data_IF_490758656944
#
_entry.id   IF_490758656944
#
_cell.length_a   1.000
_cell.length_b   1.000
_cell.length_c   1.000
_cell.angle_alpha   90.00
_cell.angle_beta   90.00
_cell.angle_gamma   90.00
#
_symmetry.space_group_name_H-M   'P 1'
#
loop_
_entity.id
_entity.type
_entity.pdbx_description
1 polymer ?
#
# COMPACT_ATOMS: atom_id res chain seq x y z
N UNK A 1 12.61 7.90 15.04
CA UNK A 1 12.42 9.47 14.64
C UNK A 1 12.04 10.25 15.65
N UNK A 2 12.94 11.71 15.66
CA UNK A 2 12.10 12.53 16.90
C UNK A 2 11.47 13.75 16.21
N UNK A 3 11.12 14.10 16.99
CA UNK A 3 10.34 15.92 16.32
C UNK A 3 10.47 16.58 17.42
N UNK A 4 10.87 18.28 17.72
CA UNK A 4 10.86 18.99 18.61
C UNK A 4 10.12 19.34 18.62
N UNK A 5 9.83 20.61 19.81
CA UNK A 5 8.77 21.61 20.02
C UNK A 5 8.53 22.52 18.74
N UNK A 6 7.89 22.12 17.76
CA UNK A 6 7.53 22.91 16.69
C UNK A 6 6.55 21.69 15.85
N UNK A 7 5.62 22.51 15.17
CA UNK A 7 4.58 22.30 14.06
C UNK A 7 5.10 21.65 12.41
N UNK A 8 6.05 21.11 12.78
CA UNK A 8 6.90 20.87 11.76
C UNK A 8 7.03 19.24 11.41
N UNK A 9 6.16 18.69 10.09
CA UNK A 9 5.72 17.36 9.76
C UNK A 9 6.79 16.63 8.86
N UNK A 10 7.36 15.72 9.61
CA UNK A 10 8.44 14.70 8.96
C UNK A 10 7.69 13.80 7.62
N UNK A 11 7.43 14.23 6.39
CA UNK A 11 6.53 13.29 5.85
C UNK A 11 7.48 11.99 5.16
N UNK A 12 6.35 11.07 4.91
CA UNK A 12 6.65 9.97 4.24
C UNK A 12 6.01 8.99 3.86
N UNK A 13 6.21 8.28 2.35
CA UNK A 13 5.59 7.61 1.56
C UNK A 13 4.86 6.34 2.78
N UNK A 14 3.42 6.32 2.57
CA UNK A 14 2.50 5.50 2.97
C UNK A 14 1.41 5.63 2.35
N UNK A 15 0.64 4.74 1.54
CA UNK A 15 -0.41 4.53 0.68
C UNK A 15 -1.38 3.36 1.04
N UNK A 16 -1.09 2.78 2.28
CA UNK A 16 -1.80 1.58 3.00
C UNK A 16 -2.69 1.68 3.66
N UNK A 17 -3.48 2.30 3.87
CA UNK A 17 -4.73 2.62 4.51
C UNK A 17 -4.92 2.43 5.62
N UNK A 18 -3.09 2.53 6.30
CA UNK A 18 -2.75 2.33 7.63
C UNK A 18 -1.94 2.77 8.37
N UNK A 19 -1.35 3.31 9.25
CA UNK A 19 -0.40 3.52 10.23
C UNK A 19 -0.37 2.92 11.04
N UNK A 20 0.83 2.19 11.99
CA UNK A 20 0.81 1.61 13.30
C UNK A 20 2.57 2.40 13.74
N UNK A 21 2.32 2.80 14.87
CA UNK A 21 3.63 3.80 15.33
C UNK A 21 3.24 3.33 16.97
N UNK A 22 4.53 3.99 17.50
CA UNK A 22 4.62 4.00 18.96
C UNK A 22 5.29 4.99 19.01
N UNK A 23 4.60 5.96 19.75
CA UNK A 23 5.09 7.51 20.46
C UNK A 23 5.59 7.51 21.89
N UNK A 24 6.17 8.50 22.67
CA UNK A 24 6.87 8.56 23.68
C UNK A 24 6.75 10.34 23.32
N UNK A 25 5.70 11.32 24.10
CA UNK A 25 5.26 12.65 23.93
C UNK A 25 4.21 12.96 25.28
N UNK A 26 4.82 13.99 25.81
CA UNK A 26 3.73 14.43 27.04
C UNK A 26 2.20 14.85 26.76
N UNK A 27 2.22 15.18 25.41
CA UNK A 27 0.78 15.70 24.96
C UNK A 27 0.83 15.58 22.86
N UNK A 28 0.50 16.27 22.62
CA UNK A 28 0.06 16.93 21.02
C UNK A 28 1.20 16.36 19.90
N UNK A 29 0.63 14.61 20.25
CA UNK A 29 0.94 14.00 18.64
C UNK A 29 0.36 14.11 17.34
N UNK A 30 0.98 14.49 16.75
CA UNK A 30 0.39 14.63 15.01
C UNK A 30 0.84 13.62 14.16
N UNK A 31 -0.45 13.20 13.18
CA UNK A 31 -0.78 12.54 12.57
C UNK A 31 -1.36 13.82 10.70
N UNK A 32 -0.50 13.29 9.84
CA UNK A 32 -0.67 14.09 8.73
C UNK A 32 -1.11 12.99 7.66
N UNK A 33 -2.30 13.21 6.64
CA UNK A 33 -2.44 12.19 6.26
C UNK A 33 -2.75 13.22 4.82
N UNK A 34 -1.82 13.13 3.60
CA UNK A 34 -1.75 14.18 2.57
C UNK A 34 -1.68 13.01 0.90
N UNK A 35 -2.06 13.85 -0.26
CA UNK A 35 -2.08 13.55 -1.23
C UNK A 35 -0.22 13.62 -1.83
N UNK A 36 0.81 14.44 -1.02
CA UNK A 36 2.01 14.64 -1.43
C UNK A 36 2.90 15.04 -0.25
N UNK A 37 4.18 14.78 -0.26
CA UNK A 37 5.29 15.20 0.98
C UNK A 37 5.07 16.52 1.14
N UNK A 38 4.23 17.38 2.00
CA UNK A 38 4.18 18.40 1.96
C UNK A 38 2.81 18.93 2.94
N UNK A 39 2.46 19.75 4.05
CA UNK A 39 1.07 20.06 4.01
C UNK A 39 0.90 21.22 3.11
N UNK A 40 -0.53 20.40 2.23
CA UNK A 40 -1.06 20.96 0.97
C UNK A 40 -2.75 20.83 1.27
N UNK A 41 -3.55 21.20 1.21
CA UNK A 41 -5.24 21.24 0.94
C UNK A 41 -4.95 20.04 -0.82
N UNK A 42 -6.18 19.41 -0.55
CA UNK A 42 -6.92 18.82 0.73
C UNK A 42 -6.04 17.86 1.51
N UNK A 43 -5.97 18.03 2.98
CA UNK A 43 -5.21 17.31 4.01
C UNK A 43 -5.71 16.98 5.25
N UNK A 44 -6.02 15.64 6.03
CA UNK A 44 -6.74 15.55 7.51
C UNK A 44 -5.05 15.48 8.01
N UNK A 45 -5.66 15.75 9.60
CA UNK A 45 -4.74 15.97 10.86
C UNK A 45 -5.46 15.37 11.72
N UNK A 46 -4.69 14.53 12.34
CA UNK A 46 -5.17 13.80 13.70
C UNK A 46 -4.02 13.80 14.68
N UNK A 47 -5.24 14.99 15.29
CA UNK A 47 -3.80 15.31 17.05
C UNK A 47 -5.05 14.26 17.94
N UNK A 48 -3.55 13.60 18.47
CA UNK A 48 -3.37 12.16 19.82
C UNK A 48 -2.99 13.27 20.86
N UNK A 49 -3.73 13.06 22.19
CA UNK A 49 -3.74 13.62 23.35
C UNK A 49 -3.24 15.24 23.11
N UNK A 50 -3.91 15.98 22.20
CA UNK A 50 -3.71 17.42 22.21
C UNK A 50 -4.78 18.22 23.62
N UNK A 51 -4.26 19.52 23.62
CA UNK A 51 -4.57 20.26 24.47
C UNK A 51 -4.31 20.15 25.97
N UNK A 52 -2.97 19.67 26.03
CA UNK A 52 -1.92 19.13 27.18
C UNK A 52 -2.35 17.22 27.60
N UNK A 53 -2.28 16.61 26.45
CA UNK A 53 -3.34 15.28 26.74
C UNK A 53 -4.94 15.23 27.77
N UNK A 54 -5.31 16.22 26.95
CA UNK A 54 -6.82 16.22 27.16
C UNK A 54 -7.82 15.52 26.30
N UNK A 55 -7.83 15.62 24.90
CA UNK A 55 -8.67 15.17 23.44
C UNK A 55 -7.34 14.72 22.56
N UNK A 56 -8.64 13.99 21.70
CA UNK A 56 -7.93 14.09 20.74
C UNK A 56 -8.94 14.09 19.29
N UNK A 57 -8.57 15.09 18.04
CA UNK A 57 -9.30 15.28 17.13
C UNK A 57 -8.98 14.73 16.13
N UNK A 58 -9.79 14.73 15.04
CA UNK A 58 -9.43 14.96 13.23
C UNK A 58 -10.44 16.40 12.65
N UNK A 59 -9.55 16.73 11.88
CA UNK A 59 -9.35 17.90 11.24
C UNK A 59 -9.37 17.83 9.83
N UNK A 60 -10.08 18.27 9.03
CA UNK A 60 -10.18 18.43 7.69
C UNK A 60 -9.13 19.92 7.22
N UNK A 61 -8.34 20.07 6.32
CA UNK A 61 -7.92 21.46 5.66
C UNK A 61 -7.03 22.34 6.37
N UNK A 62 -6.67 22.08 7.96
CA UNK A 62 -6.71 23.02 8.68
C UNK A 62 -7.24 24.63 9.15
N UNK A 63 -8.42 23.59 8.64
CA UNK A 63 -9.78 24.67 9.37
C UNK A 63 -10.65 24.19 10.61
N UNK A 64 -11.16 25.26 11.10
CA UNK A 64 -12.16 24.93 12.21
C UNK A 64 -13.84 25.23 12.38
N UNK A 65 -14.60 24.55 12.54
CA UNK A 65 -14.07 23.57 13.63
C UNK A 65 -13.54 22.22 13.22
N UNK A 66 -12.97 21.37 14.33
CA UNK A 66 -12.80 20.24 13.79
C UNK A 66 -13.89 19.43 13.60
N UNK A 67 -13.50 18.04 12.59
CA UNK A 67 -14.47 17.87 12.06
C UNK A 67 -15.31 16.38 12.96
N UNK A 68 -14.11 15.57 13.73
CA UNK A 68 -14.27 14.72 15.17
C UNK A 68 -13.57 15.32 16.30
N UNK A 69 -13.92 15.12 17.31
CA UNK A 69 -13.23 15.47 18.82
C UNK A 69 -13.27 14.73 20.03
N UNK A 70 -13.20 14.11 20.55
CA UNK A 70 -13.37 12.99 21.76
C UNK A 70 -12.46 12.96 22.88
N UNK A 71 -12.70 13.27 24.13
CA UNK A 71 -11.97 13.19 25.48
C UNK A 71 -11.44 12.05 25.36
N UNK A 72 -9.91 11.94 25.20
CA UNK A 72 -8.50 11.41 25.73
C UNK A 72 -7.82 12.24 26.83
N UNK A 73 -8.50 11.56 28.23
CA UNK A 73 -6.73 12.25 29.22
C UNK A 73 -6.26 11.25 29.37
N UNK A 74 -4.69 12.13 29.45
CA UNK A 74 -3.93 10.84 29.76
C UNK A 74 -3.08 9.70 28.66
N UNK A 75 -3.73 10.24 27.51
CA UNK A 75 -3.62 9.16 26.32
C UNK A 75 -2.30 8.60 26.01
N UNK A 76 -1.59 9.94 25.77
CA UNK A 76 -0.05 10.04 25.68
C UNK A 76 0.70 10.01 27.17
N UNK A 77 1.72 9.36 26.96
CA UNK A 77 2.86 9.36 27.97
C UNK A 77 4.32 10.13 27.75
N UNK A 78 4.91 10.51 28.36
CA UNK A 78 6.43 11.29 27.88
C UNK A 78 7.20 10.34 28.99
N UNK A 79 6.96 9.88 29.40
CA UNK A 79 7.80 8.59 29.84
C UNK A 79 7.82 7.13 29.25
N UNK A 80 7.09 6.88 28.87
CA UNK A 80 7.10 5.51 28.21
C UNK A 80 6.41 5.74 26.50
N UNK A 81 6.54 4.64 25.57
CA UNK A 81 6.17 4.76 24.42
C UNK A 81 5.13 4.00 24.15
N UNK A 82 4.22 4.44 23.72
CA UNK A 82 2.43 4.36 23.66
C UNK A 82 2.52 3.76 22.13
N UNK A 83 2.19 2.63 21.70
CA UNK A 83 1.40 2.27 20.59
C UNK A 83 -0.73 2.68 20.11
N UNK A 84 -0.29 3.12 18.60
CA UNK A 84 -1.52 3.77 17.85
C UNK A 84 -1.43 3.18 16.79
N UNK A 85 -2.90 3.49 16.35
CA UNK A 85 -2.85 2.99 15.22
C UNK A 85 -3.69 4.00 14.42
N UNK A 86 -3.62 4.14 12.75
CA UNK A 86 -4.44 5.59 12.17
C UNK A 86 -4.95 4.34 10.80
N UNK A 87 -5.73 4.83 10.52
CA UNK A 87 -6.38 4.10 9.06
C UNK A 87 -7.39 4.79 8.05
N UNK A 88 -7.18 4.27 7.39
CA UNK A 88 -8.04 5.34 6.10
C UNK A 88 -8.73 4.70 5.33
N UNK A 89 -9.53 4.08 5.07
CA UNK A 89 -10.72 3.41 4.39
C UNK A 89 -11.94 4.01 3.76
N UNK A 90 -12.25 3.51 2.83
CA UNK A 90 -13.70 4.27 2.43
C UNK A 90 -14.17 5.55 2.77
N UNK A 91 -13.05 6.76 2.83
CA UNK A 91 -13.32 7.84 3.05
C UNK A 91 -13.00 7.94 4.75
N UNK A 92 -13.06 6.98 5.43
CA UNK A 92 -12.94 6.93 6.92
C UNK A 92 -12.08 6.87 7.63
N UNK A 93 -12.04 7.87 8.28
CA UNK A 93 -10.25 8.42 8.93
C UNK A 93 -10.77 7.81 10.75
N UNK A 94 -9.70 7.17 11.03
CA UNK A 94 -10.05 6.42 12.63
C UNK A 94 -8.74 6.34 12.84
N UNK A 95 -8.63 6.42 14.61
CA UNK A 95 -7.57 6.19 14.95
C UNK A 95 -7.93 5.60 16.44
N UNK A 96 -6.92 4.72 16.99
CA UNK A 96 -7.09 3.72 18.48
C UNK A 96 -5.91 3.27 18.83
N UNK A 97 -5.85 2.54 20.17
CA UNK A 97 -4.82 2.32 20.65
C UNK A 97 -4.87 0.63 20.42
N UNK A 98 -3.42 -0.11 20.25
CA UNK A 98 -2.66 -1.33 20.11
C UNK A 98 -3.68 -2.40 21.04
N UNK A 99 -4.15 -2.23 22.38
CA UNK A 99 -4.99 -2.99 23.52
C UNK A 99 -6.43 -2.65 23.05
N UNK A 100 -6.74 -1.89 22.00
CA UNK A 100 -8.37 -1.76 21.70
C UNK A 100 -8.53 -1.83 20.24
N UNK A 101 -9.45 -2.70 19.87
CA UNK A 101 -10.04 -3.16 18.45
C UNK A 101 -10.88 -1.85 18.20
N UNK A 102 -11.53 -1.50 19.04
CA UNK A 102 -12.15 0.12 18.88
C UNK A 102 -11.40 1.06 18.79
N UNK A 103 -11.85 1.87 17.62
CA UNK A 103 -11.32 3.37 17.42
C UNK A 103 -11.99 4.40 18.55
N UNK A 104 -10.87 4.89 19.00
CA UNK A 104 -11.63 5.98 19.85
C UNK A 104 -12.03 7.13 19.39
N UNK A 105 -11.57 7.46 17.78
CA UNK A 105 -11.85 8.63 16.90
C UNK A 105 -12.26 7.67 15.76
N UNK A 106 -13.64 8.47 15.19
CA UNK A 106 -13.02 7.61 13.42
C UNK A 106 -14.67 9.49 12.90
N UNK A 107 -13.98 9.37 12.03
CA UNK A 107 -15.12 10.22 10.85
C UNK A 107 -14.97 10.04 9.32
N UNK A 108 -15.95 10.19 9.06
CA UNK A 108 -16.48 9.82 7.14
C UNK A 108 -16.51 10.79 6.55
N UNK A 109 -15.63 11.05 5.61
CA UNK A 109 -15.68 11.75 4.47
C UNK A 109 -16.63 11.48 2.98
N UNK A 110 -17.80 12.83 2.81
CA UNK A 110 -18.01 12.79 1.87
C UNK A 110 -17.22 12.90 0.09
N UNK A 111 -16.02 13.43 0.61
CA UNK A 111 -14.78 13.74 -0.48
C UNK A 111 -13.69 11.95 -0.47
N UNK A 112 -13.58 11.89 -1.65
CA UNK A 112 -12.29 11.01 -1.57
C UNK A 112 -10.78 11.71 -1.50
N UNK A 113 -9.50 11.31 -0.68
CA UNK A 113 -8.71 11.64 -0.29
C UNK A 113 -7.83 10.81 -1.24
N UNK A 114 -6.85 10.96 -2.49
CA UNK A 114 -5.92 9.61 -2.39
C UNK A 114 -4.86 9.81 -1.53
N UNK A 115 -5.16 9.83 -0.33
CA UNK A 115 -3.57 9.49 0.64
C UNK A 115 -2.68 8.71 0.33
N UNK A 116 -1.38 9.43 -0.35
CA UNK A 116 -0.46 8.48 -0.61
C UNK A 116 1.03 9.19 0.49
N UNK A 117 0.64 9.93 1.25
CA UNK A 117 1.58 10.49 2.39
C UNK A 117 1.42 10.56 3.28
N UNK A 118 1.89 10.09 4.70
CA UNK A 118 1.32 10.17 6.17
C UNK A 118 3.23 11.27 6.63
N UNK A 119 2.55 12.58 7.28
CA UNK A 119 3.42 13.15 8.48
C UNK A 119 3.51 12.87 9.28
N UNK A 120 4.28 13.10 10.03
CA UNK A 120 4.29 12.62 11.79
C UNK A 120 4.60 14.34 12.53
N UNK A 121 4.59 14.88 13.70
CA UNK A 121 5.34 16.07 14.46
C UNK A 121 4.64 15.85 15.90
N UNK A 122 5.32 16.58 16.60
CA UNK A 122 4.38 16.78 17.59
C UNK A 122 4.19 18.27 17.82
N UNK A 123 3.31 18.65 18.22
CA UNK A 123 2.50 20.00 18.75
C UNK A 123 3.68 21.14 19.51
N UNK A 124 3.44 22.27 19.74
CA UNK A 124 3.78 23.21 20.22
C UNK A 124 3.40 22.58 22.08
N UNK A 125 4.73 23.04 22.75
CA UNK A 125 4.47 22.54 24.16
C UNK A 125 5.22 20.81 24.35
N UNK A 126 5.68 20.06 23.25
CA UNK A 126 6.17 18.50 23.43
C UNK A 126 7.51 18.27 22.51
N UNK A 127 7.83 17.44 22.95
CA UNK A 127 9.23 16.43 21.93
C UNK A 127 8.28 15.12 22.12
N UNK A 128 8.90 14.74 21.09
CA UNK A 128 8.33 13.65 20.75
C UNK A 128 9.60 12.70 20.13
N UNK A 129 9.68 11.29 21.05
CA UNK A 129 10.50 9.94 20.24
C UNK A 129 9.16 9.21 19.39
N UNK A 130 9.96 8.59 18.25
CA UNK A 130 8.61 8.03 17.25
C UNK A 130 9.25 6.62 16.90
N UNK A 131 8.45 5.37 17.16
CA UNK A 131 9.33 4.34 16.41
C UNK A 131 7.60 3.94 15.31
N UNK A 132 8.32 4.32 14.17
CA UNK A 132 7.41 4.20 12.91
C UNK A 132 7.72 2.50 12.40
N UNK A 133 7.05 1.67 12.26
CA UNK A 133 7.13 0.65 12.11
C UNK A 133 6.58 0.45 10.35
N UNK A 134 7.58 0.90 9.57
CA UNK A 134 7.33 0.88 7.70
C UNK A 134 7.92 -0.20 7.99
N UNK A 135 7.21 -1.40 6.94
CA UNK A 135 7.44 -3.43 6.61
C UNK A 135 8.81 -2.55 5.66
N UNK A 136 10.02 -2.53 6.33
CA UNK A 136 11.33 -2.12 5.33
C UNK A 136 12.54 -1.83 6.56
N UNK A 137 13.52 -1.92 6.56
CA UNK A 137 14.26 -1.89 7.47
C UNK A 137 15.53 -0.65 7.48
N UNK A 138 16.23 -0.16 9.00
CA UNK A 138 17.55 0.88 9.15
C UNK A 138 18.01 -0.17 9.22
N UNK A 139 19.25 0.15 8.90
CA UNK A 139 20.26 -0.35 8.21
C UNK A 139 21.25 -0.83 9.88
N UNK A 140 21.86 -2.33 9.60
CA UNK A 140 22.91 -3.08 10.17
C UNK A 140 22.98 -3.78 11.25
N UNK A 141 23.52 -5.07 11.09
CA UNK A 141 24.31 -5.90 11.99
C UNK A 141 23.60 -7.40 12.74
N UNK A 142 23.82 -8.02 12.51
CA UNK A 142 24.16 -9.29 13.68
C UNK A 142 22.86 -10.52 13.47
N UNK A 143 23.41 -11.46 13.11
CA UNK A 143 22.80 -13.04 13.02
C UNK A 143 22.03 -12.82 14.49
N UNK A 144 21.15 -13.70 14.25
CA UNK A 144 20.55 -14.98 15.49
C UNK A 144 19.34 -16.21 15.19
N UNK A 145 19.42 -16.60 15.61
CA UNK A 145 18.34 -17.89 14.63
C UNK A 145 16.94 -18.01 15.56
N UNK A 146 15.74 -18.07 14.54
CA UNK A 146 14.54 -19.14 14.99
C UNK A 146 13.57 -18.39 15.89
N UNK A 147 12.27 -18.25 15.36
CA UNK A 147 11.53 -18.75 15.57
C UNK A 147 9.54 -18.04 15.27
N UNK A 148 8.84 -19.01 14.76
CA UNK A 148 7.64 -17.65 13.67
C UNK A 148 6.28 -17.74 14.50
N UNK A 149 5.67 -16.60 14.44
CA UNK A 149 4.68 -16.27 14.60
C UNK A 149 4.30 -15.31 13.51
N UNK A 150 3.08 -16.20 12.96
CA UNK A 150 1.55 -15.55 12.62
C UNK A 150 2.04 -13.68 12.64
N UNK A 151 1.25 -13.61 11.25
CA UNK A 151 -0.17 -12.22 11.48
C UNK A 151 -0.38 -11.27 9.60
N UNK A 152 -1.28 -11.23 9.17
CA UNK A 152 -1.81 -11.27 8.48
C UNK A 152 -1.56 -9.78 8.01
N UNK A 153 -1.54 -9.88 6.66
CA UNK A 153 -0.22 -8.91 5.47
C UNK A 153 -1.09 -8.36 4.99
N UNK A 154 -1.91 -6.75 5.07
CA UNK A 154 -2.02 -5.98 4.00
C UNK A 154 -1.04 -4.75 3.85
N UNK A 155 -0.62 -4.16 2.92
CA UNK A 155 -0.20 -4.91 1.45
C UNK A 155 0.43 -4.00 0.40
N UNK A 156 1.63 -3.03 0.93
CA UNK A 156 2.36 -2.31 -0.19
C UNK A 156 2.98 -3.08 -0.90
N UNK A 157 2.32 -2.72 -2.17
CA UNK A 157 3.35 -3.74 -3.42
C UNK A 157 4.53 -3.22 -3.10
N UNK A 158 5.87 -4.22 -3.14
CA UNK A 158 6.73 -4.15 -3.59
C UNK A 158 7.65 -4.53 -4.49
N UNK A 159 7.68 -3.84 -5.55
CA UNK A 159 8.36 -3.84 -6.57
C UNK A 159 9.83 -4.01 -6.39
N UNK A 160 10.02 -5.51 -6.96
CA UNK A 160 11.96 -5.46 -6.93
C UNK A 160 12.20 -6.11 -8.02
N UNK A 161 13.27 -5.60 -8.77
CA UNK A 161 14.10 -5.02 -9.80
C UNK A 161 14.14 -6.61 -9.80
N UNK A 162 14.29 -7.38 -11.24
CA UNK A 162 15.30 -8.72 -11.33
C UNK A 162 15.28 -9.07 -12.64
N UNK A 163 15.94 -10.12 -13.21
CA UNK A 163 16.18 -10.34 -14.66
C UNK A 163 16.77 -12.02 -14.87
N UNK A 164 16.67 -12.59 -15.97
CA UNK A 164 17.82 -13.61 -15.75
C UNK A 164 16.59 -14.87 -15.45
N UNK A 165 15.75 -14.52 -15.14
CA UNK A 165 14.69 -15.53 -14.48
C UNK A 165 15.57 -15.51 -12.60
N UNK A 166 15.51 -14.11 -12.70
CA UNK A 166 15.67 -14.25 -10.48
C UNK A 166 14.61 -14.11 -9.99
N UNK A 167 14.12 -14.57 -9.60
CA UNK A 167 12.84 -14.60 -8.33
C UNK A 167 13.31 -14.06 -6.84
N UNK A 168 12.93 -12.81 -6.71
CA UNK A 168 13.53 -11.92 -5.53
C UNK A 168 12.71 -13.08 -4.08
N UNK A 169 13.36 -13.25 -3.02
CA UNK A 169 12.82 -13.23 -1.68
C UNK A 169 11.27 -12.67 -1.54
N UNK A 170 10.37 -13.70 -0.86
CA UNK A 170 9.09 -13.57 -0.61
C UNK A 170 8.18 -12.92 -1.83
N UNK A 171 8.11 -13.03 -3.71
CA UNK A 171 7.66 -12.88 -4.63
C UNK A 171 5.78 -13.64 -4.39
N UNK A 172 5.50 -13.00 -5.42
CA UNK A 172 4.19 -13.07 -4.67
C UNK A 172 3.37 -14.24 -5.98
N UNK A 173 3.53 -15.20 -5.51
CA UNK A 173 3.01 -16.00 -6.41
C UNK A 173 1.37 -16.05 -7.11
N UNK A 174 1.30 -15.66 -8.30
CA UNK A 174 -0.08 -14.82 -9.08
C UNK A 174 -0.80 -16.15 -9.57
N UNK A 175 -0.23 -17.33 -10.04
CA UNK A 175 -0.88 -18.58 -10.66
C UNK A 175 0.39 -19.72 -10.80
N UNK A 176 -0.13 -20.55 -11.64
CA UNK A 176 0.63 -21.92 -11.46
C UNK A 176 0.23 -22.95 -13.08
N UNK A 177 1.46 -23.01 -13.37
CA UNK A 177 1.28 -23.72 -14.60
C UNK A 177 2.02 -25.38 -14.23
N UNK A 178 1.02 -26.54 -14.01
CA UNK A 178 1.34 -27.56 -14.02
C UNK A 178 2.10 -28.23 -13.18
N UNK A 179 1.84 -27.18 -11.85
CA UNK A 179 2.60 -26.94 -10.84
C UNK A 179 3.99 -26.55 -10.16
N UNK A 180 4.59 -25.88 -11.38
CA UNK A 180 5.74 -24.49 -11.52
C UNK A 180 4.54 -23.25 -10.99
N UNK A 181 5.43 -22.78 -10.04
CA UNK A 181 4.65 -21.55 -9.76
C UNK A 181 4.93 -20.27 -10.64
N UNK A 182 3.93 -19.33 -10.92
CA UNK A 182 3.80 -18.24 -11.68
C UNK A 182 3.60 -17.04 -10.69
N UNK A 183 4.67 -16.22 -10.95
CA UNK A 183 4.62 -15.01 -10.27
C UNK A 183 4.22 -13.96 -10.87
N UNK A 184 4.18 -12.61 -10.41
CA UNK A 184 3.78 -11.47 -11.06
C UNK A 184 4.64 -10.67 -11.05
N UNK A 185 4.34 -10.26 -12.07
CA UNK A 185 6.18 -9.35 -12.89
C UNK A 185 5.20 -8.34 -13.34
N UNK A 186 6.02 -6.96 -13.72
CA UNK A 186 6.09 -6.20 -14.58
C UNK A 186 7.14 -5.67 -15.39
N UNK A 187 7.17 -4.89 -16.86
CA UNK A 187 8.34 -4.76 -16.83
C UNK A 187 7.77 -3.55 -18.08
N UNK A 188 9.25 -2.70 -18.55
CA UNK A 188 8.73 -1.56 -19.58
C UNK A 188 8.66 -2.05 -20.62
N UNK A 189 7.63 -1.96 -21.82
CA UNK A 189 8.05 -2.14 -22.91
C UNK A 189 7.21 -1.83 -23.79
N UNK A 190 7.51 -1.02 -25.17
CA UNK A 190 7.20 -0.20 -26.05
C UNK A 190 6.38 1.33 -25.37
N UNK A 191 7.45 1.92 -24.05
CA UNK A 191 6.79 3.19 -23.57
C UNK A 191 5.66 2.90 -22.68
N UNK A 192 5.13 1.40 -22.26
CA UNK A 192 4.33 1.26 -21.41
C UNK A 192 5.12 0.62 -20.25
N UNK A 193 4.69 0.66 -19.19
CA UNK A 193 4.98 0.10 -17.84
C UNK A 193 4.02 -1.24 -17.69
N UNK A 194 4.11 -2.76 -18.30
CA UNK A 194 3.29 -3.67 -18.43
C UNK A 194 2.85 -4.53 -17.87
N UNK A 195 2.10 -4.81 -16.62
CA UNK A 195 1.99 -6.25 -16.04
C UNK A 195 2.28 -7.65 -17.20
N UNK A 196 2.44 -8.80 -15.92
CA UNK A 196 2.64 -10.13 -17.16
C UNK A 196 3.02 -10.94 -16.09
N UNK A 197 3.68 -12.27 -16.64
CA UNK A 197 4.09 -13.37 -15.54
C UNK A 197 5.26 -13.72 -15.40
N UNK A 198 6.17 -13.75 -14.49
CA UNK A 198 7.61 -14.54 -14.52
C UNK A 198 7.37 -16.01 -14.14
N UNK A 199 7.93 -16.75 -15.31
CA UNK A 199 8.33 -17.97 -15.48
C UNK A 199 10.26 -18.07 -14.74
N UNK A 200 10.43 -18.97 -13.84
CA UNK A 200 11.90 -19.09 -13.39
C UNK A 200 12.48 -19.73 -14.43
N UNK A 201 11.68 -20.83 -15.09
CA UNK A 201 12.44 -21.77 -15.80
C UNK A 201 12.82 -21.16 -17.17
N UNK A 202 11.89 -20.27 -17.87
CA UNK A 202 12.18 -19.57 -18.70
C UNK A 202 13.74 -18.18 -18.80
N UNK A 203 14.00 -18.24 -17.59
CA UNK A 203 14.76 -16.92 -18.02
C UNK A 203 14.49 -15.63 -17.82
N UNK A 204 12.94 -15.37 -17.89
CA UNK A 204 12.31 -14.15 -18.86
C UNK A 204 11.35 -14.13 -18.38
N UNK A 205 10.57 -12.85 -18.20
CA UNK A 205 8.86 -12.06 -18.17
C UNK A 205 8.49 -12.14 -19.44
N UNK A 206 7.03 -12.20 -19.61
CA UNK A 206 6.40 -12.19 -20.58
C UNK A 206 5.50 -11.10 -19.81
N UNK A 207 5.55 -10.35 -21.15
CA UNK A 207 3.98 -9.43 -21.13
C UNK A 207 3.57 -9.14 -22.06
N UNK A 208 1.85 -9.44 -22.25
CA UNK A 208 1.21 -8.88 -23.15
C UNK A 208 1.32 -7.93 -23.92
N UNK A 209 1.42 -7.34 -25.19
CA UNK A 209 1.30 -6.45 -25.97
C UNK A 209 1.41 -6.46 -27.73
N UNK A 210 0.08 -5.52 -27.95
CA UNK A 210 0.25 -5.75 -29.11
C UNK A 210 -0.43 -7.20 -29.88
N UNK A 211 -1.18 -7.56 -29.41
CA UNK A 211 -1.21 -9.32 -29.92
C UNK A 211 -0.03 -10.27 -29.73
N UNK A 212 0.86 -10.12 -28.85
CA UNK A 212 1.62 -10.84 -28.96
C UNK A 212 1.92 -11.39 -27.90
N UNK A 213 3.15 -11.91 -27.02
CA UNK A 213 3.39 -12.08 -25.47
C UNK A 213 4.86 -12.25 -26.08
N UNK A 214 5.49 -10.99 -25.45
CA UNK A 214 6.56 -10.84 -25.33
C UNK A 214 7.74 -10.90 -24.01
N UNK A 215 8.73 -11.49 -24.85
CA UNK A 215 9.95 -11.50 -23.58
C UNK A 215 10.56 -11.06 -23.53
N UNK A 216 10.65 -10.19 -22.02
CA UNK A 216 11.80 -8.94 -21.27
C UNK A 216 12.50 -9.53 -20.74
N UNK A 217 13.90 -9.43 -20.70
CA UNK A 217 14.94 -9.84 -19.90
C UNK A 217 14.87 -9.19 -18.02
N UNK A 218 14.50 -7.51 -18.59
CA UNK A 218 14.64 -6.90 -17.03
C UNK A 218 13.23 -6.93 -16.67
N UNK A 219 13.18 -6.83 -15.55
CA UNK A 219 11.88 -7.01 -14.83
C UNK A 219 11.68 -6.39 -13.48
N UNK A 220 10.07 -5.92 -13.25
CA UNK A 220 9.97 -6.27 -11.64
C UNK A 220 9.24 -7.26 -11.60
N UNK A 221 9.08 -7.80 -9.78
CA UNK A 221 8.33 -8.99 -9.36
C UNK A 221 7.70 -8.37 -7.90
N UNK A 222 6.55 -8.77 -8.17
CA UNK A 222 5.45 -8.17 -6.47
C UNK A 222 5.82 -8.83 -5.89
N UNK A 223 6.58 -8.24 -4.60
CA UNK A 223 7.08 -9.45 -3.27
C UNK A 223 6.47 -8.54 -2.18
N UNK A 224 6.05 -9.22 -1.19
CA UNK A 224 5.61 -8.71 -0.17
C UNK A 224 3.68 -8.78 0.12
N UNK A 225 3.51 -8.88 -0.94
CA UNK A 225 2.19 -8.37 -1.29
C UNK A 225 1.03 -9.39 -0.25
N UNK A 226 0.12 -8.64 0.52
CA UNK A 226 -0.71 -9.71 1.15
C UNK A 226 -1.96 -9.80 0.65
N UNK A 227 -2.25 -9.42 -0.80
CA UNK A 227 -3.10 -9.16 -1.42
C UNK A 227 -3.81 -10.40 -1.96
N UNK A 228 -5.39 -10.26 -2.31
CA UNK A 228 -6.49 -11.33 -2.78
C UNK A 228 -6.99 -11.07 -3.97
N UNK A 229 -7.22 -12.18 -4.64
CA UNK A 229 -7.69 -12.30 -6.01
C UNK A 229 -9.01 -12.37 -6.09
N UNK A 230 -10.05 -10.94 -6.46
CA UNK A 230 -11.33 -10.77 -6.86
C UNK A 230 -11.84 -11.30 -8.14
N UNK A 231 -13.20 -11.61 -7.91
CA UNK A 231 -13.57 -12.13 -9.21
C UNK A 231 -13.91 -10.74 -10.16
N UNK A 232 -13.98 -10.33 -11.41
CA UNK A 232 -14.33 -9.61 -12.12
C UNK A 232 -14.35 -9.60 -13.44
N UNK A 233 -15.77 -8.65 -14.17
CA UNK A 233 -15.68 -8.59 -15.58
C UNK A 233 -15.62 -7.31 -16.13
N UNK A 234 -15.31 -7.35 -17.54
CA UNK A 234 -15.64 -5.78 -18.43
C UNK A 234 -14.60 -5.27 -17.54
N UNK A 235 -15.10 -3.90 -17.41
CA UNK A 235 -13.74 -2.66 -16.81
C UNK A 235 -14.60 -2.38 -15.73
N UNK A 236 -15.04 -2.93 -14.94
CA UNK A 236 -15.75 -3.12 -13.21
C UNK A 236 -14.50 -2.82 -12.41
N UNK A 237 -13.30 -2.20 -12.39
CA UNK A 237 -12.12 -2.32 -11.65
C UNK A 237 -12.48 -1.84 -10.46
N UNK A 238 -12.45 -3.09 -9.06
CA UNK A 238 -12.55 -2.48 -7.60
C UNK A 238 -11.41 -1.81 -7.20
N UNK A 239 -12.29 -0.63 -6.48
CA UNK A 239 -11.58 0.51 -5.90
C UNK A 239 -10.15 -0.01 -5.12
N UNK A 240 -9.92 -1.04 -4.75
CA UNK A 240 -8.75 -1.45 -4.05
C UNK A 240 -7.62 -2.15 -5.09
N UNK A 241 -8.60 -2.21 -6.42
CA UNK A 241 -7.54 -3.04 -7.40
C UNK A 241 -6.06 -2.48 -7.24
N UNK A 242 -5.13 -3.56 -7.60
CA UNK A 242 -3.56 -2.92 -7.43
C UNK A 242 -3.30 -2.38 -8.99
N UNK A 243 -3.03 -1.20 -9.00
CA UNK A 243 -2.23 -0.46 -10.35
C UNK A 243 -0.81 -1.16 -10.56
N UNK A 244 -0.78 -1.77 -11.21
CA UNK A 244 0.33 -2.39 -11.33
C UNK A 244 1.60 -1.96 -12.59
N UNK A 245 0.60 -0.77 -13.20
CA UNK A 245 1.55 -0.25 -14.45
C UNK A 245 0.71 0.65 -14.93
N UNK A 246 0.80 0.95 -16.61
CA UNK A 246 0.23 2.00 -17.22
C UNK A 246 0.71 2.00 -18.94
N UNK A 247 -0.10 2.58 -19.82
CA UNK A 247 0.12 2.73 -21.13
C UNK A 247 1.07 3.52 -21.38
N UNK A 248 0.92 3.64 -22.33
CA UNK A 248 2.00 4.75 -23.37
C UNK A 248 1.57 6.02 -22.85
N UNK A 249 0.12 5.87 -23.20
CA UNK A 249 -0.97 6.92 -23.05
C UNK A 249 -1.14 7.73 -21.38
N UNK A 250 -0.69 6.62 -20.70
CA UNK A 250 -0.55 6.88 -18.89
C UNK A 250 -2.01 6.36 -18.83
N UNK A 251 -2.80 5.29 -19.25
CA UNK A 251 -4.01 4.50 -19.27
C UNK A 251 -3.22 3.82 -17.69
N UNK A 252 -4.14 3.59 -16.76
CA UNK A 252 -3.58 2.88 -15.62
C UNK A 252 -3.91 1.12 -15.75
N UNK A 253 -3.09 0.26 -15.63
CA UNK A 253 -3.21 -1.11 -15.51
C UNK A 253 -3.11 -2.18 -14.60
N UNK A 254 -3.71 -2.98 -14.32
CA UNK A 254 -4.06 -3.70 -13.25
C UNK A 254 -3.42 -5.43 -13.44
N UNK A 255 -3.32 -5.70 -12.41
CA UNK A 255 -3.35 -7.06 -12.34
C UNK A 255 -3.95 -7.96 -12.55
N UNK A 256 -4.02 -9.00 -13.58
CA UNK A 256 -5.52 -10.18 -13.94
C UNK A 256 -4.68 -10.97 -14.40
N UNK A 257 -5.56 -11.89 -13.36
CA UNK A 257 -5.37 -13.88 -14.17
C UNK A 257 -6.63 -14.13 -14.56
N UNK A 258 -6.23 -15.31 -15.22
CA UNK A 258 -7.59 -16.33 -15.86
C UNK A 258 -6.57 -17.53 -15.73
N UNK A 259 -7.69 -18.74 -15.79
CA UNK A 259 -7.69 -19.99 -16.43
C UNK A 259 -7.77 -20.08 -17.60
N UNK A 260 -6.73 -20.58 -18.34
CA UNK A 260 -6.67 -20.92 -19.87
C UNK A 260 -5.71 -22.35 -19.68
N UNK A 261 -6.14 -23.24 -20.75
CA UNK A 261 -5.69 -24.47 -21.05
C UNK A 261 -5.09 -25.58 -19.68
N UNK A 262 -5.90 -24.90 -18.28
CA UNK A 262 -5.59 -25.38 -17.04
C UNK A 262 -4.36 -24.90 -16.07
N UNK A 263 -4.00 -23.85 -17.24
CA UNK A 263 -2.62 -23.00 -16.21
C UNK A 263 -3.52 -21.81 -15.52
N UNK A 264 -3.25 -21.29 -14.70
CA UNK A 264 -3.93 -20.18 -13.82
C UNK A 264 -2.67 -19.07 -14.22
N UNK A 265 -3.18 -18.38 -15.06
CA UNK A 265 -1.87 -17.26 -15.64
C UNK A 265 -2.19 -15.97 -15.33
N UNK A 266 -1.08 -15.24 -15.29
CA UNK A 266 -1.37 -13.56 -14.89
C UNK A 266 -1.02 -12.89 -16.46
N UNK A 267 -1.83 -11.80 -16.15
CA UNK A 267 -2.00 -10.62 -17.35
C UNK A 267 -2.39 -9.42 -17.14
N UNK A 268 -2.25 -8.59 -18.31
CA UNK A 268 -2.97 -6.99 -17.63
C UNK A 268 -4.51 -6.49 -17.88
N UNK A 269 -5.31 -6.22 -16.72
CA UNK A 269 -5.98 -5.25 -17.02
C UNK A 269 -6.75 -4.20 -17.45
N UNK A 270 -6.76 -3.96 -18.58
CA UNK A 270 -7.17 -2.43 -19.40
C UNK A 270 -8.47 -2.23 -19.27
N UNK A 271 -8.86 -1.18 -18.17
CA UNK A 271 -10.66 -0.73 -17.46
C UNK A 271 -10.88 -0.40 -18.93
N UNK A 272 -9.92 0.43 -19.66
CA UNK A 272 -11.05 1.11 -21.34
C UNK A 272 -11.40 0.03 -22.49
N UNK A 273 -10.70 -0.66 -22.29
CA UNK A 273 -10.87 -2.74 -23.29
C UNK A 273 -11.76 -3.08 -22.55
N UNK A 274 -12.02 -3.11 -21.18
CA UNK A 274 -13.12 -4.00 -20.37
C UNK A 274 -12.55 -5.52 -20.30
N UNK A 275 -11.35 -5.83 -20.37
CA UNK A 275 -10.56 -7.03 -20.24
C UNK A 275 -9.11 -7.32 -19.79
N UNK A 276 -9.19 -8.58 -19.27
CA UNK A 276 -7.80 -9.25 -19.16
C UNK A 276 -6.98 -9.20 -20.47
N UNK A 277 -6.05 -9.01 -20.57
CA UNK A 277 -5.06 -9.83 -21.85
C UNK A 277 -3.79 -10.69 -20.73
N UNK A 278 -4.15 -11.91 -21.23
CA UNK A 278 -3.26 -12.83 -21.01
C UNK A 278 -1.59 -13.14 -21.82
N UNK A 279 -0.55 -13.30 -21.91
CA UNK A 279 0.44 -13.87 -22.63
C UNK A 279 0.21 -15.08 -22.71
N UNK A 280 0.44 -16.41 -23.38
CA UNK A 280 0.44 -17.58 -24.24
C UNK A 280 0.49 -17.90 -24.94
N UNK A 281 1.17 -18.67 -25.47
CA UNK A 281 1.52 -19.35 -26.65
C UNK A 281 1.88 -18.42 -27.81
N UNK A 282 2.89 -17.82 -27.38
CA UNK A 282 3.23 -16.34 -28.35
C UNK A 282 2.19 -15.30 -28.64
N UNK A 283 0.85 -15.69 -28.05
CA UNK A 283 -0.06 -14.29 -28.43
C UNK A 283 -0.47 -14.01 -26.97
N UNK A 284 -0.84 -12.35 -27.04
CA UNK A 284 -2.36 -11.62 -26.73
C UNK A 284 -3.74 -12.34 -26.60
N UNK A 285 -3.60 -12.95 -25.67
CA UNK A 285 -5.47 -13.67 -25.78
C UNK A 285 -5.97 -12.51 -24.57
N UNK A 286 -7.71 -12.14 -24.77
CA UNK A 286 -8.00 -11.39 -23.87
C UNK A 286 -9.39 -12.09 -23.42
N UNK A 287 -9.80 -11.39 -21.99
CA UNK A 287 -11.01 -12.20 -21.01
C UNK A 287 -11.73 -11.39 -20.62
N UNK A 288 -13.20 -11.63 -20.73
CA UNK A 288 -13.77 -10.42 -20.13
C UNK A 288 -14.44 -10.73 -19.26
N UNK A 289 -14.21 -12.42 -18.53
CA UNK A 289 -14.12 -12.26 -17.02
C UNK A 289 -12.91 -12.80 -16.67
N UNK A 290 -12.66 -12.75 -15.27
CA UNK A 290 -10.88 -13.06 -14.44
C UNK A 290 -10.93 -12.32 -13.08
N UNK A 291 -10.32 -12.81 -12.99
CA UNK A 291 -9.50 -12.61 -11.53
C UNK A 291 -9.02 -11.20 -10.87
N UNK A 292 -9.15 -10.26 -10.56
CA UNK A 292 -8.17 -9.06 -10.33
C UNK A 292 -7.36 -9.13 -9.01
N UNK A 293 -6.59 -9.06 -8.80
CA UNK A 293 -5.41 -8.23 -7.66
C UNK A 293 -5.30 -7.02 -6.96
N UNK A 294 -6.31 -7.57 -5.76
CA UNK A 294 -6.39 -6.21 -4.77
C UNK A 294 -5.78 -6.59 -3.46
N UNK A 295 -5.44 -5.04 -2.92
CA UNK A 295 -5.02 -5.06 -1.69
C UNK A 295 -5.84 -4.86 -0.78
#
# INVERSE_FOLDING_TARGET
LNTEDKLEYTFFPNNTGYLRFKVRASNDAHVALTTCAAESDPMYEIFIGGWGNEKSVIRKNRTKPDVAEVPTPGILNGGEFRTFWVRWDNNTISAGCENNPQAFISWTDSEYLPISYVGVCTGWGATGSWIISQGGAPLGGYSGPQFGFSGGQTCSSCWVAASGGNVPPRAFQGGEDNGQPLYVARATFEGGLLPGKLLPTHGTAYIPWGGNENAVADYEVLCDFGGRWVACSGGNIPPNALAAGQTEDGEPLYVGRVIHEGTLTIGKVQQSHGCCYIPFGGQELNYQDYEILTS
#
